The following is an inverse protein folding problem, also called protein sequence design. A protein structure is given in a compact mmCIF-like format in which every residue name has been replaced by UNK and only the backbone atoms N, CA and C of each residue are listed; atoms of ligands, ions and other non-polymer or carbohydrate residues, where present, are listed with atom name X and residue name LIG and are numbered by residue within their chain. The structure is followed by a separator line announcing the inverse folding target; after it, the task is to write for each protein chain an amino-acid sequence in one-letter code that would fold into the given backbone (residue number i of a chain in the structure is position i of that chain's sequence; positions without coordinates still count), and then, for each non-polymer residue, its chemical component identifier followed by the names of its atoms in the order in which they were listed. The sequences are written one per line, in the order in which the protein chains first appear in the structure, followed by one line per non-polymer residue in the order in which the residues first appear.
data_IF_886799789867
#
_entry.id   IF_886799789867
#
_cell.length_a   1.000
_cell.length_b   1.000
_cell.length_c   1.000
_cell.angle_alpha   90.00
_cell.angle_beta   90.00
_cell.angle_gamma   90.00
#
_symmetry.space_group_name_H-M   'P 1'
#
loop_
_entity.id
_entity.type
_entity.pdbx_description
1 polymer ?
#
# COMPACT_ATOMS: atom_id res chain seq x y z
N UNK A 1 -17.83 13.12 7.91
CA UNK A 1 -17.50 13.43 6.72
C UNK A 1 -17.20 12.46 5.89
N UNK A 2 -17.82 12.38 4.40
CA UNK A 2 -17.57 11.17 3.37
C UNK A 2 -15.96 11.53 2.93
N UNK A 3 -15.54 9.94 2.66
CA UNK A 3 -14.04 9.93 2.17
C UNK A 3 -14.07 10.24 0.85
N UNK A 4 -13.19 10.92 0.44
CA UNK A 4 -12.99 11.38 -0.98
C UNK A 4 -12.02 10.64 -1.98
N UNK A 5 -11.75 10.66 -3.28
CA UNK A 5 -10.81 10.16 -3.82
C UNK A 5 -9.31 10.83 -3.83
N UNK A 6 -8.43 10.92 -3.41
CA UNK A 6 -7.71 11.49 -3.26
C UNK A 6 -7.07 12.15 -4.55
N UNK A 7 -6.57 13.12 -5.10
CA UNK A 7 -5.71 13.14 -6.04
C UNK A 7 -5.03 13.40 -6.53
N UNK A 8 -4.15 12.20 -7.60
CA UNK A 8 -3.04 11.92 -7.75
C UNK A 8 -2.04 13.05 -7.88
N UNK A 9 -0.78 13.30 -7.53
CA UNK A 9 0.46 14.16 -7.64
C UNK A 9 1.42 14.03 -8.64
N UNK A 10 0.84 13.28 -9.36
CA UNK A 10 1.36 12.68 -11.31
C UNK A 10 -0.04 13.02 -11.80
N UNK A 11 0.39 13.18 -13.19
CA UNK A 11 -0.48 12.88 -14.45
C UNK A 11 -0.62 11.15 -14.50
N UNK A 12 -1.70 10.58 -15.43
CA UNK A 12 -1.52 9.04 -15.39
C UNK A 12 -0.40 8.30 -15.87
N UNK A 13 0.32 8.87 -17.53
CA UNK A 13 0.71 8.78 -18.08
C UNK A 13 2.67 8.60 -16.89
N UNK A 14 2.64 9.66 -16.14
CA UNK A 14 3.56 10.03 -15.91
C UNK A 14 4.23 8.80 -15.46
N UNK A 15 4.08 7.64 -14.94
CA UNK A 15 4.83 6.42 -14.39
C UNK A 15 5.79 5.18 -15.72
N UNK A 16 4.99 6.09 -16.59
CA UNK A 16 5.75 5.27 -17.77
C UNK A 16 6.96 5.07 -18.26
N UNK A 17 7.61 4.45 -19.08
CA UNK A 17 7.12 3.17 -18.95
C UNK A 17 7.15 1.99 -17.99
N UNK A 18 6.84 1.86 -16.93
CA UNK A 18 7.04 1.12 -15.84
C UNK A 18 5.57 0.73 -15.14
N UNK A 19 4.78 1.78 -14.98
CA UNK A 19 3.43 1.34 -15.19
C UNK A 19 2.45 2.43 -16.22
N UNK A 20 1.80 1.54 -17.21
CA UNK A 20 0.99 2.12 -18.32
C UNK A 20 -0.25 3.32 -17.52
N UNK A 21 -0.30 4.41 -18.73
CA UNK A 21 -1.52 4.83 -18.26
C UNK A 21 -2.42 4.56 -17.64
N UNK A 22 -3.15 3.68 -18.62
CA UNK A 22 -4.43 2.82 -18.61
C UNK A 22 -4.66 2.26 -17.28
N UNK A 23 -3.27 1.34 -16.86
CA UNK A 23 -3.50 0.62 -15.56
C UNK A 23 -3.76 1.80 -14.23
N UNK A 24 -3.31 2.71 -14.49
CA UNK A 24 -3.21 4.27 -13.77
C UNK A 24 -4.62 5.05 -13.19
N UNK A 25 -4.87 4.97 -14.53
CA UNK A 25 -6.25 5.85 -14.85
C UNK A 25 -7.43 4.76 -14.25
N UNK A 26 -7.57 3.49 -14.46
CA UNK A 26 -8.44 2.67 -13.77
C UNK A 26 -8.18 2.47 -12.00
N UNK A 27 -6.59 1.92 -12.39
CA UNK A 27 -6.80 1.53 -10.57
C UNK A 27 -7.14 2.79 -9.69
N UNK A 28 -7.11 4.49 -10.06
CA UNK A 28 -7.30 5.37 -9.49
C UNK A 28 -8.71 5.42 -9.11
N UNK A 29 -9.28 5.54 -10.67
CA UNK A 29 -10.69 6.25 -10.85
C UNK A 29 -11.89 5.12 -10.74
N UNK A 30 -11.35 3.63 -10.57
CA UNK A 30 -12.71 2.36 -10.45
C UNK A 30 -12.19 2.05 -9.21
N UNK A 31 -10.72 1.16 -9.10
CA UNK A 31 -10.38 0.38 -7.42
C UNK A 31 -10.54 1.47 -6.85
N UNK A 32 -10.07 2.10 -6.69
CA UNK A 32 -9.83 3.00 -5.48
C UNK A 32 -11.22 3.90 -5.09
N UNK A 33 -11.88 4.48 -6.31
CA UNK A 33 -13.30 4.98 -5.97
C UNK A 33 -14.12 4.34 -5.51
N UNK A 34 -14.13 2.50 -5.69
CA UNK A 34 -14.57 1.49 -5.44
C UNK A 34 -14.98 1.86 -3.84
N UNK A 35 -13.69 1.59 -3.07
CA UNK A 35 -13.39 1.16 -2.01
C UNK A 35 -13.90 1.96 -1.11
N UNK A 36 -13.69 3.42 -2.06
CA UNK A 36 -14.24 4.72 -1.14
C UNK A 36 -15.79 4.66 -1.02
N UNK A 37 -16.33 4.55 -2.21
CA UNK A 37 -17.77 4.43 -2.22
C UNK A 37 -18.54 3.52 -1.08
N UNK A 38 -17.78 2.33 -0.97
CA UNK A 38 -19.06 1.33 -0.56
C UNK A 38 -17.94 0.96 0.92
N UNK A 39 -16.74 1.63 1.16
CA UNK A 39 -16.56 2.31 2.53
C UNK A 39 -17.54 3.25 3.54
N UNK A 40 -17.49 4.65 2.77
CA UNK A 40 -18.81 5.34 3.03
C UNK A 40 -20.59 4.67 3.08
N UNK A 41 -20.72 3.96 2.35
CA UNK A 41 -22.12 3.46 2.25
C UNK A 41 -21.93 2.60 3.78
N UNK A 42 -21.07 1.88 4.13
CA UNK A 42 -20.82 0.96 5.01
C UNK A 42 -20.81 1.61 6.21
N UNK A 43 -20.20 3.18 6.61
CA UNK A 43 -20.27 3.49 7.53
C UNK A 43 -21.23 4.93 7.88
N UNK A 44 -22.39 4.98 6.78
CA UNK A 44 -23.57 6.10 6.75
C UNK A 44 -24.12 5.94 8.31
N UNK A 45 -24.52 7.34 8.41
CA UNK A 45 -25.39 7.17 9.57
C UNK A 45 -24.36 6.67 11.10
N UNK A 46 -22.93 6.43 11.14
CA UNK A 46 -22.56 5.94 12.13
C UNK A 46 -21.60 7.07 12.64
N UNK A 47 -22.01 8.85 13.38
CA UNK A 47 -21.30 9.37 13.50
C UNK A 47 -20.06 9.61 13.99
N UNK A 48 -19.33 8.63 14.69
CA UNK A 48 -18.58 8.30 15.41
C UNK A 48 -17.28 7.67 14.23
N UNK A 49 -18.12 6.72 13.93
CA UNK A 49 -16.93 6.35 12.66
C UNK A 49 -16.66 7.15 11.41
N UNK A 50 -17.67 8.27 11.09
CA UNK A 50 -17.54 9.05 9.51
C UNK A 50 -16.89 10.26 10.52
N UNK A 51 -16.21 10.71 11.46
CA UNK A 51 -15.20 11.65 12.26
C UNK A 51 -13.81 11.24 11.64
N UNK A 52 -13.72 9.87 12.09
CA UNK A 52 -12.62 9.13 12.62
C UNK A 52 -11.15 9.18 10.53
N UNK A 53 -10.28 9.31 10.67
CA UNK A 53 -9.48 9.20 9.54
C UNK A 53 -9.29 7.82 9.20
N UNK A 54 -9.20 7.26 8.02
CA UNK A 54 -9.20 5.70 7.16
C UNK A 54 -8.90 5.07 8.05
N UNK A 55 -7.05 5.67 8.68
CA UNK A 55 -6.33 5.15 9.22
C UNK A 55 -6.46 4.33 10.51
N UNK A 56 -6.98 5.58 11.17
CA UNK A 56 -7.58 5.12 12.68
C UNK A 56 -8.97 4.03 12.43
N UNK A 57 -9.69 4.37 11.25
CA UNK A 57 -10.76 3.44 11.98
C UNK A 57 -10.22 1.39 11.27
N UNK A 58 -8.74 1.68 10.40
CA UNK A 58 -9.06 0.33 10.46
C UNK A 58 -7.91 -0.09 11.39
N UNK A 59 -6.89 0.39 12.10
CA UNK A 59 -6.32 0.41 13.25
C UNK A 59 -7.45 -0.44 14.63
N UNK A 60 -8.48 0.17 14.85
CA UNK A 60 -9.45 0.04 15.59
C UNK A 60 -11.08 -0.96 15.16
N UNK A 61 -10.20 -1.94 14.08
CA UNK A 61 -11.75 -2.99 13.57
C UNK A 61 -12.56 -3.41 14.98
N UNK A 62 -12.01 -3.55 15.73
CA UNK A 62 -12.59 -4.30 16.76
C UNK A 62 -13.76 -3.17 17.34
N UNK A 63 -13.57 -2.23 17.60
CA UNK A 63 -14.73 -1.07 18.06
C UNK A 63 -15.63 -1.16 16.44
N UNK A 64 -15.35 -1.44 15.52
CA UNK A 64 -16.34 -1.63 14.55
C UNK A 64 -17.61 -2.42 14.61
N UNK A 65 -18.43 -2.07 14.78
CA UNK A 65 -20.03 -3.26 14.57
C UNK A 65 -19.62 -4.35 13.68
N UNK A 66 -19.98 -5.34 14.16
CA UNK A 66 -19.65 -6.88 13.42
C UNK A 66 -20.06 -6.98 12.29
N UNK A 67 -21.40 -6.29 12.23
CA UNK A 67 -22.24 -6.44 11.13
C UNK A 67 -21.84 -5.84 9.59
N UNK A 68 -20.58 -4.74 10.33
CA UNK A 68 -20.13 -4.11 8.92
C UNK A 68 -18.66 -4.06 9.15
N UNK A 69 -17.90 -4.69 9.79
CA UNK A 69 -16.50 -4.79 10.25
C UNK A 69 -15.89 -5.42 9.09
N UNK A 70 -16.46 -6.22 8.16
CA UNK A 70 -15.81 -7.20 7.14
C UNK A 70 -15.69 -6.19 5.98
N UNK A 71 -16.53 -5.04 5.70
CA UNK A 71 -17.10 -4.21 4.76
C UNK A 71 -15.94 -2.99 5.07
N UNK A 72 -15.63 -2.36 6.57
CA UNK A 72 -14.42 -1.59 6.65
C UNK A 72 -13.42 -2.18 6.42
N UNK A 73 -13.45 -3.20 7.30
CA UNK A 73 -11.47 -3.76 7.19
C UNK A 73 -11.42 -3.67 5.55
N UNK A 74 -12.19 -4.29 4.43
CA UNK A 74 -11.79 -4.70 2.74
C UNK A 74 -11.74 -3.11 2.33
N UNK A 75 -12.68 -2.39 2.54
CA UNK A 75 -12.63 -0.67 1.82
C UNK A 75 -11.72 -0.26 2.34
N UNK A 76 -11.84 0.11 3.67
CA UNK A 76 -11.21 0.86 4.65
C UNK A 76 -9.51 0.52 4.47
N UNK A 77 -9.39 -0.90 4.18
CA UNK A 77 -7.85 -1.15 4.48
C UNK A 77 -7.81 -1.01 2.65
N UNK A 78 -8.59 -0.58 1.50
CA UNK A 78 -8.55 -0.49 0.47
C UNK A 78 -8.21 1.25 -0.08
N UNK A 79 -8.67 1.73 0.68
CA UNK A 79 -8.89 3.65 0.19
C UNK A 79 -7.71 3.71 1.55
N UNK A 80 -7.09 3.12 2.58
CA UNK A 80 -5.72 3.20 2.91
C UNK A 80 -4.80 3.27 2.40
N UNK A 81 -4.31 1.63 1.79
CA UNK A 81 -3.25 1.39 1.05
C UNK A 81 -3.05 2.07 0.01
N UNK A 82 -4.58 2.03 -0.98
CA UNK A 82 -3.99 3.49 -2.39
C UNK A 82 -4.12 4.56 -1.95
N UNK A 83 -4.20 5.40 -0.88
CA UNK A 83 -4.02 6.66 -0.54
C UNK A 83 -2.58 7.01 0.00
N UNK A 84 -1.49 5.76 0.40
CA UNK A 84 -0.56 5.74 0.68
C UNK A 84 0.29 5.49 -0.81
N UNK A 85 0.15 4.53 -1.25
CA UNK A 85 0.59 4.00 -2.72
C UNK A 85 1.05 5.05 -3.47
N UNK A 86 -0.27 5.93 -4.01
CA UNK A 86 -0.28 6.99 -4.86
C UNK A 86 1.28 8.01 -4.52
N UNK A 87 1.37 8.23 -2.93
CA UNK A 87 2.38 9.65 -2.33
C UNK A 87 3.34 8.68 -2.29
N UNK A 88 4.12 7.36 -2.30
CA UNK A 88 5.66 6.56 -2.38
C UNK A 88 6.05 6.84 -4.26
N UNK A 89 4.95 6.93 -4.97
CA UNK A 89 5.64 6.39 -6.09
C UNK A 89 5.60 8.07 -7.01
N UNK A 90 6.56 7.91 -7.97
CA UNK A 90 6.22 9.72 -8.97
C UNK A 90 7.45 9.16 -9.73
N UNK A 91 7.27 10.07 -11.02
CA UNK A 91 7.83 10.76 -11.86
C UNK A 91 9.24 10.90 -11.59
N UNK A 92 10.33 9.91 -12.41
CA UNK A 92 11.95 10.75 -12.72
C UNK A 92 12.44 10.24 -11.40
N UNK A 93 11.80 9.51 -10.38
CA UNK A 93 11.69 8.93 -9.29
C UNK A 93 12.91 7.61 -9.52
N UNK A 94 13.16 6.68 -8.25
CA UNK A 94 13.80 5.77 -8.46
C UNK A 94 15.14 5.60 -7.73
N UNK A 95 16.39 5.35 -7.75
CA UNK A 95 17.05 5.00 -7.57
C UNK A 95 17.18 4.32 -5.80
N UNK A 96 17.65 5.05 -4.95
CA UNK A 96 18.24 4.31 -3.35
C UNK A 96 17.48 5.37 -2.49
N UNK A 97 17.40 4.48 -0.90
CA UNK A 97 16.62 5.57 0.11
C UNK A 97 18.42 6.25 0.40
N UNK A 98 17.93 7.38 1.12
CA UNK A 98 19.21 7.91 1.69
C UNK A 98 19.14 8.08 3.53
N UNK A 99 19.90 8.27 3.82
CA UNK A 99 20.07 9.20 5.32
C UNK A 99 19.91 7.78 6.15
N UNK A 100 18.96 7.91 7.29
CA UNK A 100 18.49 7.19 8.12
C UNK A 100 18.00 5.65 8.11
N UNK A 101 17.18 6.04 6.96
CA UNK A 101 16.78 4.76 6.38
C UNK A 101 17.16 3.80 5.63
N UNK A 102 18.50 4.47 4.87
CA UNK A 102 19.36 3.85 3.95
C UNK A 102 20.16 2.46 4.80
N UNK A 103 20.79 3.55 6.07
CA UNK A 103 21.43 3.15 7.10
C UNK A 103 21.06 1.52 8.03
N UNK A 104 19.42 1.82 8.07
CA UNK A 104 19.00 0.82 8.58
C UNK A 104 18.64 0.22 8.09
N UNK A 105 18.39 0.30 6.59
CA UNK A 105 18.02 -1.17 5.34
C UNK A 105 19.54 -1.90 5.44
N UNK A 106 20.40 -0.91 5.04
CA UNK A 106 21.93 -1.91 5.08
C UNK A 106 22.36 -2.73 6.40
N UNK A 107 21.81 -2.10 7.29
CA UNK A 107 22.47 -2.92 8.66
C UNK A 107 21.03 -4.19 8.70
N UNK A 108 19.59 -4.18 8.66
CA UNK A 108 19.16 -5.17 8.67
C UNK A 108 18.95 -5.90 7.85
N UNK A 109 19.02 -5.43 6.41
CA UNK A 109 19.16 -6.51 5.15
C UNK A 109 20.64 -7.07 4.56
N UNK A 110 21.36 -6.45 4.73
CA UNK A 110 23.11 -6.74 4.75
C UNK A 110 23.18 -5.87 3.27
N UNK A 111 22.20 -4.82 2.80
CA UNK A 111 22.22 -4.19 1.93
C UNK A 111 21.15 -3.58 1.19
N UNK A 112 21.03 -2.56 0.42
CA UNK A 112 19.89 -2.12 -0.77
C UNK A 112 19.77 -3.31 -1.51
N UNK A 113 20.36 -3.88 -2.48
CA UNK A 113 20.16 -5.23 -3.31
C UNK A 113 19.45 -6.25 -2.40
N UNK A 114 19.78 -6.58 -1.20
CA UNK A 114 19.49 -8.05 -0.84
C UNK A 114 18.32 -7.21 -0.24
N UNK A 115 17.83 -5.95 0.27
CA UNK A 115 16.51 -5.92 0.70
C UNK A 115 15.51 -6.08 -0.45
N UNK A 116 15.89 -5.29 -1.64
CA UNK A 116 15.32 -5.17 -2.74
C UNK A 116 14.52 -6.96 -3.00
N UNK A 117 15.89 -8.03 -3.27
CA UNK A 117 15.39 -8.97 -3.31
C UNK A 117 14.35 -9.87 -2.45
N UNK A 118 14.57 -9.41 -0.70
CA UNK A 118 13.42 -9.91 -0.06
C UNK A 118 12.14 -9.43 -0.44
N UNK A 119 11.99 -7.96 -0.28
CA UNK A 119 11.09 -7.47 -0.51
C UNK A 119 10.51 -8.24 -2.07
N UNK A 120 11.18 -8.03 -3.09
CA UNK A 120 10.51 -8.75 -4.57
C UNK A 120 10.32 -10.06 -4.01
N UNK A 121 10.89 -11.22 -3.29
CA UNK A 121 10.09 -12.25 -2.59
C UNK A 121 9.23 -12.25 -2.02
N UNK A 122 8.95 -11.57 -1.01
CA UNK A 122 7.41 -11.45 -0.16
C UNK A 122 6.50 -11.08 -1.06
N UNK A 123 6.93 -10.15 -2.18
CA UNK A 123 5.69 -9.80 -2.91
C UNK A 123 5.00 -11.13 -3.94
N UNK A 124 6.31 -11.77 -4.95
CA UNK A 124 5.95 -12.77 -5.85
C UNK A 124 5.25 -14.23 -4.83
N UNK A 125 5.57 -14.37 -3.89
CA UNK A 125 5.62 -15.54 -2.32
C UNK A 125 4.01 -14.98 -2.26
N UNK A 126 3.49 -14.10 -2.27
CA UNK A 126 1.93 -13.75 -1.47
C UNK A 126 1.34 -13.96 -2.95
N UNK A 127 0.63 -15.14 -2.31
CA UNK A 127 -0.25 -16.62 -3.12
C UNK A 127 -2.04 -15.27 -3.56
N UNK A 128 -2.07 -15.61 -4.70
CA UNK A 128 -3.30 -14.53 -4.86
C UNK A 128 -2.91 -12.86 -4.52
N UNK A 129 -4.31 -12.03 -4.52
CA UNK A 129 -4.24 -10.16 -4.26
C UNK A 129 -3.56 -10.66 -2.94
N UNK A 130 -2.98 -9.38 -3.00
CA UNK A 130 -2.27 -8.36 -1.47
C UNK A 130 -1.54 -7.87 -1.77
N UNK A 131 -0.16 -7.08 -0.51
CA UNK A 131 0.46 -6.17 -1.10
C UNK A 131 1.85 -7.08 -0.17
N UNK A 132 3.25 -6.40 -0.54
CA UNK A 132 4.26 -6.65 0.26
C UNK A 132 5.01 -5.24 0.65
N UNK A 133 5.12 -4.99 2.04
CA UNK A 133 5.11 -3.82 2.70
C UNK A 133 7.02 -4.02 2.91
N UNK A 134 7.12 -2.80 3.24
CA UNK A 134 8.88 -2.45 4.41
C UNK A 134 7.88 -1.75 5.81
N UNK A 135 7.97 -2.17 6.32
CA UNK A 135 7.18 -1.84 7.97
C UNK A 135 8.45 -1.43 9.17
N UNK A 136 8.09 -0.43 9.72
CA UNK A 136 8.47 -0.45 11.38
C UNK A 136 7.66 -0.79 11.70
N UNK A 137 8.42 -1.80 12.81
CA UNK A 137 7.57 -2.70 13.78
C UNK A 137 7.37 -2.35 14.94
N UNK A 138 6.49 -2.50 15.93
CA UNK A 138 6.29 -1.88 17.41
C UNK A 138 7.83 -1.64 18.36
N UNK A 139 8.70 -2.67 17.65
CA UNK A 139 10.23 -2.48 18.58
C UNK A 139 11.20 -1.54 17.60
N UNK A 140 10.35 -0.80 16.79
CA UNK A 140 10.83 0.31 16.14
C UNK A 140 12.06 -0.35 14.68
N UNK A 141 12.10 -1.64 14.72
CA UNK A 141 12.96 -2.07 14.04
C UNK A 141 11.95 -2.04 12.40
N UNK A 142 12.95 -2.23 11.34
CA UNK A 142 12.58 -2.65 9.57
C UNK A 142 12.31 -4.25 9.71
N UNK A 143 11.14 -4.33 8.98
CA UNK A 143 10.56 -5.61 8.73
C UNK A 143 10.08 -5.68 7.15
N UNK A 144 10.23 -6.90 6.63
CA UNK A 144 9.32 -7.22 5.28
C UNK A 144 8.28 -8.23 5.56
N UNK A 145 7.18 -7.67 5.38
CA UNK A 145 5.65 -8.59 5.22
C UNK A 145 5.19 -8.94 3.99
N UNK A 146 3.85 -9.46 4.09
CA UNK A 146 3.04 -9.38 2.69
C UNK A 146 1.75 -9.23 4.14
N UNK A 147 1.00 -9.14 3.22
CA UNK A 147 -0.70 -9.26 3.76
C UNK A 147 -1.52 -9.85 2.45
N UNK A 148 -2.74 -10.25 2.60
CA UNK A 148 -3.68 -10.87 2.02
C UNK A 148 -5.19 -9.38 1.59
N UNK A 149 -5.82 -9.55 0.10
CA UNK A 149 -6.15 -8.64 0.04
C UNK A 149 -5.76 -7.47 0.36
N UNK A 150 -7.22 -6.40 1.00
CA UNK A 150 -7.03 -4.81 1.18
C UNK A 150 -6.05 -5.11 2.86
N UNK A 151 -5.88 -5.87 3.68
CA UNK A 151 -4.91 -6.09 4.93
C UNK A 151 -4.05 -5.34 4.74
N UNK A 152 -3.98 -4.39 6.13
CA UNK A 152 -2.71 -3.27 6.29
C UNK A 152 -2.20 -3.65 7.40
N UNK A 153 -0.88 -3.90 7.46
CA UNK A 153 0.17 -3.73 8.30
C UNK A 153 -0.65 -3.15 9.88
N UNK A 154 -1.40 -1.84 9.29
CA UNK A 154 -2.20 -1.09 10.61
C UNK A 154 -3.57 -1.61 11.72
N UNK A 155 -3.78 -2.72 10.63
CA UNK A 155 -4.93 -3.78 11.67
C UNK A 155 -4.45 -4.42 12.42
N UNK A 156 -3.48 -5.00 12.70
CA UNK A 156 -2.25 -5.42 13.62
C UNK A 156 -2.78 -7.09 13.30
N UNK A 157 -1.51 -7.92 13.75
CA UNK A 157 -0.65 -8.78 13.81
C UNK A 157 -2.15 -9.90 13.66
N UNK A 158 -3.30 -10.22 14.81
CA UNK A 158 -4.59 -10.87 14.45
C UNK A 158 -5.10 -10.81 13.41
N UNK A 159 -5.12 -9.21 12.29
CA UNK A 159 -5.89 -9.50 11.69
C UNK A 159 -5.38 -9.42 10.14
N UNK A 160 -4.33 -8.90 9.93
CA UNK A 160 -3.25 -8.82 8.66
C UNK A 160 -2.54 -10.08 8.82
N UNK A 161 -2.14 -10.64 9.81
CA UNK A 161 -1.13 -11.39 10.24
C UNK A 161 0.67 -11.03 10.18
N UNK A 162 0.55 -9.71 10.08
CA UNK A 162 1.88 -8.27 10.57
C UNK A 162 1.25 -7.31 10.91
N UNK A 163 1.98 -6.61 11.76
CA UNK A 163 1.75 -5.30 12.49
C UNK A 163 2.86 -4.27 12.84
N UNK A 164 2.67 -2.95 12.07
CA UNK A 164 3.38 -2.16 12.06
C UNK A 164 3.16 -0.67 11.56
N UNK A 165 3.75 0.01 11.22
CA UNK A 165 4.13 1.10 10.48
C UNK A 165 4.49 1.18 8.93
N UNK A 166 3.68 1.29 7.96
CA UNK A 166 3.84 1.16 6.79
C UNK A 166 5.12 2.29 6.26
N UNK A 167 6.38 1.90 5.62
CA UNK A 167 6.74 2.77 5.02
C UNK A 167 7.04 2.90 3.85
N UNK A 168 6.78 1.27 3.05
CA UNK A 168 6.91 1.53 2.00
C UNK A 168 5.66 0.20 1.25
N UNK A 169 5.08 -0.13 0.38
CA UNK A 169 4.60 -0.95 -0.11
C UNK A 169 3.98 -1.04 -1.27
N UNK A 170 3.98 -2.57 -2.06
CA UNK A 170 3.84 -2.39 -3.19
C UNK A 170 2.34 -3.22 -3.43
N UNK A 171 1.32 -2.83 -4.33
CA UNK A 171 0.38 -3.22 -4.85
C UNK A 171 0.71 -4.76 -5.94
N UNK A 172 0.42 -6.18 -5.43
CA UNK A 172 0.51 -6.80 -6.18
C UNK A 172 -0.95 -7.91 -5.99
N UNK A 173 -2.02 -7.38 -6.54
CA UNK A 173 -3.34 -7.27 -6.79
C UNK A 173 -2.67 -7.61 -8.56
N UNK A 174 -3.90 -8.31 -9.35
CA UNK A 174 -3.49 -8.45 -10.88
C UNK A 174 -4.09 -6.80 -11.63
N UNK A 175 -4.97 -6.52 -11.11
CA UNK A 175 -5.42 -5.37 -11.60
C UNK A 175 -4.61 -3.87 -11.49
N UNK A 176 -3.34 -4.05 -10.46
CA UNK A 176 -2.22 -3.14 -10.86
C UNK A 176 -1.04 -3.50 -11.53
N UNK A 177 -0.94 -4.98 -12.43
CA UNK A 177 0.41 -4.53 -13.06
C UNK A 177 -0.55 -5.59 -14.85
N UNK A 178 -1.90 -5.91 -14.58
CA UNK A 178 -1.77 -7.19 -16.05
C UNK A 178 -2.07 -6.51 -17.10
N UNK A 179 -2.53 -5.44 -17.40
CA UNK A 179 -2.78 -5.01 -18.59
C UNK A 179 -1.43 -4.55 -19.28
N UNK A 180 -0.33 -4.51 -18.28
CA UNK A 180 1.33 -4.35 -18.91
C UNK A 180 1.96 -5.26 -19.15
N UNK A 181 2.14 -6.50 -17.70
CA UNK A 181 2.85 -7.13 -17.10
C UNK A 181 1.87 -8.93 -17.39
N UNK A 182 1.04 -8.71 -17.64
CA UNK A 182 -0.48 -10.12 -17.76
C UNK A 182 0.34 -11.00 -16.13
N UNK A 183 0.95 -12.05 -16.51
CA UNK A 183 1.12 -13.04 -15.09
C UNK A 183 2.57 -12.75 -14.81
N UNK A 184 2.96 -11.96 -15.20
CA UNK A 184 4.77 -11.69 -15.02
C UNK A 184 5.12 -10.76 -13.83
N UNK A 185 4.25 -11.09 -12.56
CA UNK A 185 4.39 -10.04 -11.36
C UNK A 185 5.93 -9.68 -10.80
N UNK A 186 6.65 -11.10 -11.13
CA UNK A 186 8.31 -10.36 -10.95
C UNK A 186 8.99 -9.35 -11.73
N UNK A 187 8.23 -9.29 -13.03
CA UNK A 187 8.75 -8.33 -13.92
C UNK A 187 8.16 -6.72 -13.35
N UNK A 188 6.80 -6.75 -13.14
CA UNK A 188 6.16 -5.83 -12.55
C UNK A 188 6.67 -5.21 -11.16
N UNK A 189 7.36 -6.06 -10.49
CA UNK A 189 7.83 -5.64 -9.34
C UNK A 189 9.50 -5.07 -9.50
N UNK A 190 10.36 -5.41 -10.58
CA UNK A 190 10.97 -4.88 -11.37
C UNK A 190 11.38 -3.96 -11.03
N UNK A 191 10.40 -3.66 -12.45
CA UNK A 191 9.87 -2.39 -13.15
C UNK A 191 9.54 -1.03 -11.96
N UNK A 192 8.78 -1.55 -11.11
CA UNK A 192 8.15 -0.69 -10.10
C UNK A 192 9.13 0.03 -9.42
N UNK A 193 10.29 -0.66 -8.88
CA UNK A 193 11.81 -0.17 -8.24
C UNK A 193 11.84 1.37 -9.00
N UNK A 194 11.58 1.69 -10.19
CA UNK A 194 11.90 2.91 -10.99
C UNK A 194 11.16 4.16 -10.54
N UNK A 195 9.88 3.75 -10.02
CA UNK A 195 8.93 4.99 -9.62
C UNK A 195 9.09 5.10 -8.63
N UNK A 196 9.45 4.52 -7.42
CA UNK A 196 9.88 4.51 -5.65
C UNK A 196 10.26 6.10 -5.65
N UNK A 197 9.38 6.99 -5.34
CA UNK A 197 9.84 8.01 -4.69
C UNK A 197 10.30 8.18 -3.17
N UNK A 198 11.98 7.90 -3.38
CA UNK A 198 12.60 7.64 -1.32
C UNK A 198 12.45 8.91 -0.77
N UNK A 199 12.36 10.03 -0.94
CA UNK A 199 12.02 11.08 -0.62
C UNK A 199 10.47 11.23 -0.17
N UNK A 200 9.56 10.91 -0.48
CA UNK A 200 8.22 10.60 0.26
C UNK A 200 8.14 9.50 1.49
N UNK A 201 9.14 8.20 0.76
CA UNK A 201 9.25 6.77 1.34
C UNK A 201 9.70 6.96 3.15
N UNK A 202 11.06 8.03 2.62
CA UNK A 202 11.54 8.57 3.57
C UNK A 202 11.11 9.39 5.23
N UNK A 203 9.91 10.09 4.53
CA UNK A 203 8.84 10.42 5.74
C UNK A 203 7.88 9.84 5.95
N UNK A 204 7.84 8.54 5.95
CA UNK A 204 7.50 7.97 6.53
C UNK A 204 8.04 6.63 7.50
N UNK A 205 9.59 7.27 7.62
CA UNK A 205 10.21 6.55 8.54
C UNK A 205 10.38 7.48 9.94
#
# INVERSE_FOLDING_TARGET
MAYELPKLPYAYDALEPHIDARTMEIHHTKHHQAYITNLNNAIKGKADLEKKSVEDLIRDLNSVPEDIRTAVRNNGGGHANHSFFWKIMGPNAGGEPKGKLADDIKSTFGGFDQFKEKFADAGVKRFGSGWAWLIKNNSGKLEIVSTANQDSPLMGKAIAGAEGTPILGVDVWEHAYYLNYQNRRPDYIKAWWNVVNWDAVGKNY
#
